data_IF_124065528128
#
_entry.id   IF_124065528128
#
_cell.length_a   1.000
_cell.length_b   1.000
_cell.length_c   1.000
_cell.angle_alpha   90.00
_cell.angle_beta   90.00
_cell.angle_gamma   90.00
#
_symmetry.space_group_name_H-M   'P 1'
#
loop_
_entity.id
_entity.type
_entity.pdbx_description
1 polymer ?
#
# COMPACT_ATOMS: atom_id res chain seq x y z
N UNK A 1 51.01 -29.90 0.34
CA UNK A 1 50.77 -28.81 -0.36
C UNK A 1 49.85 -29.17 -1.86
N UNK A 2 48.61 -28.52 -1.96
CA UNK A 2 47.58 -29.07 -2.95
C UNK A 2 47.17 -27.59 -2.95
N UNK A 3 47.37 -26.26 -3.83
CA UNK A 3 46.56 -25.20 -3.99
C UNK A 3 45.59 -25.35 -4.79
N UNK A 4 44.32 -25.53 -4.27
CA UNK A 4 43.26 -25.71 -4.62
C UNK A 4 42.29 -24.25 -5.51
N UNK A 5 42.74 -24.19 -6.69
CA UNK A 5 42.24 -22.78 -8.06
C UNK A 5 40.66 -22.56 -7.22
N UNK A 6 40.11 -21.68 -6.71
CA UNK A 6 38.99 -21.39 -6.52
C UNK A 6 38.98 -20.36 -7.76
N UNK A 7 38.23 -20.91 -9.11
CA UNK A 7 37.64 -20.60 -10.21
C UNK A 7 36.39 -19.65 -9.77
N UNK A 8 36.55 -18.10 -10.43
CA UNK A 8 35.73 -17.49 -10.41
C UNK A 8 34.28 -17.38 -11.22
N UNK A 9 33.46 -18.63 -10.97
CA UNK A 9 32.37 -18.30 -12.21
C UNK A 9 31.17 -17.22 -12.68
N UNK A 10 31.54 -15.94 -11.77
CA UNK A 10 31.53 -14.67 -12.04
C UNK A 10 31.72 -14.13 -13.45
N UNK A 11 32.89 -14.54 -13.61
CA UNK A 11 33.46 -13.31 -15.13
C UNK A 11 32.74 -13.83 -16.56
N UNK A 12 32.45 -15.31 -16.72
CA UNK A 12 31.92 -16.30 -17.53
C UNK A 12 30.46 -15.83 -18.09
N UNK A 13 29.34 -15.37 -17.14
CA UNK A 13 28.31 -15.17 -17.47
C UNK A 13 27.82 -14.05 -17.40
N UNK A 14 28.55 -12.88 -16.97
CA UNK A 14 28.35 -11.34 -17.49
C UNK A 14 28.93 -11.27 -19.07
N UNK A 15 29.70 -11.55 -19.40
CA UNK A 15 30.28 -11.51 -21.08
C UNK A 15 29.14 -12.23 -21.68
N UNK A 16 28.37 -13.12 -21.70
CA UNK A 16 26.99 -14.10 -22.22
C UNK A 16 25.83 -13.10 -21.83
N UNK A 17 25.76 -12.39 -20.93
CA UNK A 17 24.71 -11.73 -21.13
C UNK A 17 24.70 -10.40 -22.20
N UNK A 18 26.04 -9.69 -22.30
CA UNK A 18 25.98 -8.77 -22.49
C UNK A 18 25.60 -8.52 -23.71
N UNK A 19 25.97 -9.51 -24.98
CA UNK A 19 25.82 -10.16 -26.04
C UNK A 19 24.56 -10.48 -26.53
N UNK A 20 23.69 -11.00 -25.63
CA UNK A 20 22.18 -11.28 -25.86
C UNK A 20 21.43 -10.19 -26.70
N UNK A 21 20.33 -10.68 -27.24
CA UNK A 21 19.35 -9.92 -28.06
C UNK A 21 18.35 -9.27 -26.76
N UNK A 22 17.46 -8.37 -27.16
CA UNK A 22 16.96 -8.05 -26.00
C UNK A 22 15.79 -9.30 -25.80
N UNK A 23 15.11 -9.72 -27.05
CA UNK A 23 14.04 -10.79 -26.61
C UNK A 23 14.79 -12.11 -25.84
N UNK A 24 15.69 -12.26 -25.89
CA UNK A 24 16.80 -13.29 -25.13
C UNK A 24 17.21 -13.06 -23.66
N UNK A 25 16.85 -11.84 -23.41
CA UNK A 25 17.45 -11.27 -22.28
C UNK A 25 15.56 -11.38 -21.56
N UNK A 26 14.49 -10.74 -22.01
CA UNK A 26 13.81 -10.68 -21.79
C UNK A 26 12.90 -12.43 -21.68
N UNK A 27 13.45 -13.27 -22.64
CA UNK A 27 13.08 -15.04 -22.48
C UNK A 27 13.84 -15.53 -20.88
N UNK A 28 15.00 -15.08 -20.48
CA UNK A 28 15.73 -15.21 -19.33
C UNK A 28 14.87 -14.40 -18.38
N UNK A 29 14.64 -13.46 -18.45
CA UNK A 29 13.95 -12.92 -17.31
C UNK A 29 12.62 -13.66 -16.83
N UNK A 30 11.83 -14.28 -17.57
CA UNK A 30 10.32 -14.20 -17.77
C UNK A 30 10.48 -16.13 -16.89
N UNK A 31 11.76 -16.85 -17.52
CA UNK A 31 12.56 -18.17 -16.90
C UNK A 31 12.68 -17.82 -15.48
N UNK A 32 13.60 -17.01 -15.28
CA UNK A 32 13.78 -16.74 -13.91
C UNK A 32 12.80 -16.20 -12.95
N UNK A 33 11.45 -15.41 -13.44
CA UNK A 33 10.67 -14.94 -12.83
C UNK A 33 9.54 -16.21 -12.49
N UNK A 34 9.64 -17.71 -13.39
CA UNK A 34 8.65 -18.69 -13.66
C UNK A 34 9.32 -19.86 -12.73
N UNK A 35 10.83 -19.39 -12.49
CA UNK A 35 11.17 -20.29 -11.35
C UNK A 35 11.10 -20.14 -10.24
N UNK A 36 10.91 -18.61 -9.75
CA UNK A 36 10.29 -18.29 -8.77
C UNK A 36 11.62 -17.83 -8.18
N UNK A 37 12.71 -17.12 -8.69
CA UNK A 37 13.53 -16.71 -8.73
C UNK A 37 13.44 -14.89 -8.46
N UNK A 38 13.58 -14.05 -7.32
CA UNK A 38 14.16 -13.01 -7.19
C UNK A 38 14.87 -12.14 -8.15
N UNK A 39 14.28 -10.57 -8.15
CA UNK A 39 15.15 -10.23 -9.45
C UNK A 39 15.29 -8.72 -8.72
N UNK A 40 16.77 -8.28 -8.09
CA UNK A 40 17.43 -7.82 -7.78
C UNK A 40 17.57 -6.43 -8.00
N UNK A 41 17.79 -5.30 -7.43
CA UNK A 41 17.93 -3.74 -7.98
C UNK A 41 18.88 -3.41 -9.04
N UNK A 42 19.91 -4.59 -8.94
CA UNK A 42 20.87 -4.60 -10.05
C UNK A 42 21.23 -5.56 -11.47
N UNK A 43 19.81 -6.30 -11.38
CA UNK A 43 19.63 -7.25 -12.23
C UNK A 43 18.95 -6.35 -13.66
N UNK A 44 19.46 -6.50 -14.60
CA UNK A 44 18.22 -6.28 -15.64
C UNK A 44 17.31 -6.85 -15.66
N UNK A 45 15.95 -5.57 -15.75
CA UNK A 45 14.65 -6.02 -16.14
C UNK A 45 14.29 -4.88 -17.33
N UNK A 46 13.06 -5.69 -17.76
CA UNK A 46 12.49 -4.81 -18.68
C UNK A 46 11.58 -3.73 -18.01
N UNK A 47 11.96 -2.53 -19.12
CA UNK A 47 11.09 -1.12 -18.37
C UNK A 47 9.78 -1.33 -18.17
N UNK A 48 8.68 -2.27 -18.94
CA UNK A 48 7.63 -2.63 -18.58
C UNK A 48 7.50 -2.99 -16.82
N UNK A 49 8.49 -3.83 -16.35
CA UNK A 49 8.37 -4.44 -14.98
C UNK A 49 8.98 -3.05 -14.19
N UNK A 50 9.76 -2.77 -14.53
CA UNK A 50 9.87 -1.05 -13.83
C UNK A 50 9.20 -0.09 -13.76
N UNK A 51 8.50 0.09 -14.58
CA UNK A 51 7.74 1.18 -14.34
C UNK A 51 6.68 0.77 -13.77
N UNK A 52 6.02 -0.81 -14.04
CA UNK A 52 5.03 -1.10 -12.67
C UNK A 52 5.38 -1.58 -11.09
N UNK A 53 6.83 -1.45 -11.37
CA UNK A 53 6.81 -1.76 -9.50
C UNK A 53 7.44 -0.09 -9.43
N UNK A 54 7.66 0.77 -9.99
CA UNK A 54 7.72 2.26 -9.50
C UNK A 54 6.27 2.90 -9.43
N UNK A 55 5.66 2.21 -10.23
CA UNK A 55 3.96 3.18 -9.55
C UNK A 55 3.57 1.96 -8.66
N UNK A 56 3.99 1.10 -8.57
CA UNK A 56 3.02 0.27 -7.56
C UNK A 56 3.92 0.60 -6.15
N UNK A 57 5.28 0.77 -5.85
CA UNK A 57 5.85 0.79 -4.81
C UNK A 57 5.75 2.39 -4.18
N UNK A 58 5.82 3.49 -5.17
CA UNK A 58 6.07 4.70 -5.04
C UNK A 58 4.56 4.97 -4.53
N UNK A 59 3.43 4.37 -4.80
CA UNK A 59 1.52 5.03 -4.13
C UNK A 59 2.21 4.08 -3.41
N UNK A 60 2.45 3.23 -2.80
CA UNK A 60 2.28 2.50 -1.41
C UNK A 60 3.52 3.35 -0.70
N UNK A 61 4.16 3.80 -0.81
CA UNK A 61 5.13 4.66 0.04
C UNK A 61 4.83 5.73 0.24
N UNK A 62 4.39 6.36 -0.59
CA UNK A 62 3.20 7.67 -0.66
C UNK A 62 2.08 7.57 0.15
N UNK A 63 1.41 6.32 -0.26
CA UNK A 63 -0.01 6.21 0.92
C UNK A 63 0.53 5.50 2.25
N UNK A 64 1.60 5.46 3.18
CA UNK A 64 2.27 5.46 4.11
C UNK A 64 2.35 6.55 4.50
N UNK A 65 3.03 7.51 3.89
CA UNK A 65 3.60 8.98 4.66
C UNK A 65 1.93 9.86 5.04
N UNK A 66 1.16 9.74 3.53
CA UNK A 66 -0.20 10.31 3.84
C UNK A 66 -1.15 9.65 4.58
N UNK A 67 -0.66 8.65 4.70
CA UNK A 67 -1.82 8.10 5.56
C UNK A 67 -1.83 7.97 7.31
N UNK A 68 -0.33 8.43 7.84
CA UNK A 68 -0.19 8.57 9.12
C UNK A 68 -0.82 10.40 9.11
N UNK A 69 -0.88 11.39 8.34
CA UNK A 69 -1.93 12.37 8.42
C UNK A 69 -3.04 12.21 9.15
N UNK A 70 -3.61 11.54 9.06
CA UNK A 70 -5.26 11.53 9.79
C UNK A 70 -5.37 10.74 10.79
N UNK A 71 -4.35 10.01 11.21
CA UNK A 71 -4.06 9.24 12.52
C UNK A 71 -3.47 10.09 13.65
N UNK A 72 -2.21 11.56 13.43
CA UNK A 72 -1.73 12.03 13.84
C UNK A 72 -2.66 12.90 14.67
N UNK A 73 -3.65 13.36 13.32
CA UNK A 73 -4.59 14.39 14.34
C UNK A 73 -5.41 13.72 15.71
N UNK A 74 -5.34 12.33 15.60
CA UNK A 74 -5.90 11.95 17.06
C UNK A 74 -4.45 11.62 17.90
N UNK A 75 -3.45 11.71 17.96
CA UNK A 75 -3.04 11.82 19.05
C UNK A 75 -3.06 12.43 20.47
N UNK A 76 -3.07 14.04 20.40
CA UNK A 76 -3.54 14.64 20.90
C UNK A 76 -5.04 14.34 22.04
N UNK A 77 -6.12 13.80 20.98
CA UNK A 77 -7.69 13.69 21.26
C UNK A 77 -7.83 11.96 21.79
N UNK A 78 -7.11 11.24 21.64
CA UNK A 78 -6.92 10.16 22.22
C UNK A 78 -7.53 10.22 23.96
N UNK A 79 -8.13 8.97 23.82
CA UNK A 79 -8.83 9.29 25.00
C UNK A 79 -8.42 9.02 26.39
N UNK A 80 -7.21 7.94 26.22
CA UNK A 80 -6.40 7.55 27.25
C UNK A 80 -5.18 7.43 26.82
N UNK A 81 -3.69 7.56 28.08
CA UNK A 81 -2.79 7.65 27.34
C UNK A 81 -2.18 6.04 26.98
N UNK A 82 -2.93 4.93 27.24
CA UNK A 82 -2.50 4.11 26.33
C UNK A 82 -2.69 4.01 24.80
N UNK A 83 -4.25 4.72 24.65
CA UNK A 83 -4.40 4.78 23.30
C UNK A 83 -3.85 5.53 22.65
N UNK A 84 -3.13 6.67 23.33
CA UNK A 84 -2.39 8.35 22.96
C UNK A 84 -0.97 7.43 22.53
N UNK A 85 -0.35 6.43 23.09
CA UNK A 85 0.81 5.66 22.86
C UNK A 85 0.60 4.65 21.48
N UNK A 86 -0.42 4.32 21.82
CA UNK A 86 -0.76 3.16 20.60
C UNK A 86 -0.33 3.61 19.18
N UNK A 87 -1.57 4.71 19.14
CA UNK A 87 -1.46 5.59 18.14
C UNK A 87 -0.16 6.81 17.32
N UNK A 88 0.52 6.91 18.52
CA UNK A 88 1.83 7.65 18.36
C UNK A 88 2.85 6.29 17.54
N UNK A 89 2.76 5.00 18.40
CA UNK A 89 3.71 4.09 17.58
C UNK A 89 3.49 3.87 16.32
N UNK A 90 1.75 3.85 16.07
CA UNK A 90 1.24 3.44 14.85
C UNK A 90 1.67 4.56 13.70
N UNK A 91 1.87 6.09 13.89
CA UNK A 91 2.05 6.98 13.46
C UNK A 91 3.77 7.18 12.89
N UNK A 92 4.60 6.75 13.71
CA UNK A 92 5.75 6.32 13.80
C UNK A 92 6.23 5.36 12.68
N UNK A 93 6.06 4.17 13.18
CA UNK A 93 5.71 2.73 12.09
C UNK A 93 5.33 3.48 10.62
N UNK A 94 3.93 3.93 10.26
CA UNK A 94 3.75 4.37 9.07
C UNK A 94 4.64 5.54 8.09
N UNK A 95 5.65 6.33 8.76
CA UNK A 95 6.57 7.26 8.65
C UNK A 95 7.82 5.66 7.89
N UNK A 96 8.07 4.90 8.96
CA UNK A 96 8.95 4.26 8.52
C UNK A 96 8.75 3.69 7.47
N UNK A 97 7.22 2.61 7.46
CA UNK A 97 7.21 2.38 5.98
C UNK A 97 7.58 2.83 5.02
N UNK A 98 6.87 4.12 4.80
CA UNK A 98 6.90 4.89 4.17
C UNK A 98 8.58 5.51 3.83
N UNK A 99 9.25 5.87 3.88
CA UNK A 99 10.87 6.05 3.79
C UNK A 99 11.34 4.84 3.37
N UNK A 100 10.72 3.18 3.82
CA UNK A 100 11.80 2.05 3.83
C UNK A 100 11.41 1.63 2.28
N UNK A 101 9.89 2.04 1.42
CA UNK A 101 9.09 1.92 0.12
C UNK A 101 10.32 2.57 -0.30
N UNK A 102 9.92 4.16 -0.27
CA UNK A 102 10.65 5.00 -0.97
C UNK A 102 12.22 4.54 -1.30
N UNK A 103 12.93 4.10 -0.42
CA UNK A 103 13.94 4.19 -0.64
C UNK A 103 14.19 2.22 -2.02
N UNK A 104 13.49 1.50 -1.57
CA UNK A 104 13.23 0.45 -2.34
C UNK A 104 12.68 0.82 -3.96
N UNK A 105 12.13 2.30 -3.82
CA UNK A 105 11.71 2.86 -5.06
C UNK A 105 12.98 3.74 -5.94
N UNK A 106 13.53 3.95 -5.21
CA UNK A 106 14.77 4.85 -5.46
C UNK A 106 15.76 4.06 -6.08
N UNK A 107 15.92 2.99 -5.61
CA UNK A 107 16.76 2.00 -6.60
C UNK A 107 16.52 1.56 -7.75
N UNK A 108 14.88 1.48 -8.30
CA UNK A 108 14.01 1.46 -9.76
C UNK A 108 14.50 2.94 -10.74
N UNK A 109 14.37 3.91 -9.62
CA UNK A 109 14.58 5.08 -10.51
C UNK A 109 16.17 5.74 -11.04
N UNK A 110 17.35 5.17 -10.34
CA UNK A 110 18.10 5.60 -10.20
C UNK A 110 18.50 5.73 -11.73
N UNK A 111 18.69 4.62 -12.73
CA UNK A 111 18.61 4.50 -13.93
C UNK A 111 18.12 6.03 -14.52
N UNK A 112 17.07 6.99 -14.45
CA UNK A 112 16.94 8.11 -14.79
C UNK A 112 17.48 9.03 -13.83
N UNK A 113 18.65 8.81 -13.14
CA UNK A 113 18.93 10.05 -12.54
C UNK A 113 17.93 10.78 -11.00
N UNK A 114 17.03 10.32 -10.97
CA UNK A 114 16.26 10.83 -10.37
C UNK A 114 16.43 9.92 -8.70
N UNK A 115 15.99 10.34 -7.61
CA UNK A 115 16.05 10.05 -6.05
C UNK A 115 14.81 10.44 -5.59
N UNK A 116 14.91 10.22 -4.19
CA UNK A 116 13.60 9.91 -3.10
C UNK A 116 13.05 11.71 -3.27
N UNK A 117 14.07 12.87 -3.33
CA UNK A 117 13.72 14.36 -3.09
C UNK A 117 12.90 14.29 -4.32
N UNK A 118 13.24 14.35 -5.66
CA UNK A 118 12.51 14.02 -6.49
C UNK A 118 11.39 13.24 -6.62
N UNK A 119 11.05 12.12 -6.40
CA UNK A 119 9.69 11.36 -5.63
C UNK A 119 8.76 12.13 -4.84
N UNK A 120 9.44 12.92 -3.54
CA UNK A 120 8.45 13.79 -3.28
C UNK A 120 7.93 15.01 -3.69
N UNK A 121 9.29 16.04 -5.19
CA UNK A 121 8.29 16.45 -5.65
C UNK A 121 7.13 16.35 -6.73
N UNK A 122 7.48 14.92 -7.36
CA UNK A 122 6.10 14.08 -7.90
C UNK A 122 5.07 14.21 -7.13
N UNK A 123 5.25 14.25 -5.97
CA UNK A 123 4.18 13.72 -4.78
C UNK A 123 3.02 15.22 -5.02
N UNK A 124 4.13 16.46 -4.53
CA UNK A 124 3.80 17.53 -4.26
C UNK A 124 3.25 18.60 -5.69
N UNK A 125 4.01 17.68 -7.02
CA UNK A 125 3.23 18.55 -8.10
C UNK A 125 1.87 17.48 -8.64
N UNK A 126 1.47 16.49 -7.56
CA UNK A 126 0.31 15.80 -7.99
C UNK A 126 0.71 15.02 -9.27
N UNK A 127 1.95 14.47 -9.57
CA UNK A 127 2.38 13.57 -10.48
C UNK A 127 1.68 12.07 -10.01
N UNK A 128 2.56 11.44 -8.55
CA UNK A 128 2.28 10.87 -7.85
C UNK A 128 0.71 10.68 -6.94
N UNK A 129 0.86 9.01 -6.68
CA UNK A 129 -0.67 8.94 -6.21
C UNK A 129 -0.79 8.30 -4.80
N UNK A 130 -1.93 8.91 -4.09
CA UNK A 130 -1.68 7.83 -2.75
C UNK A 130 -3.38 6.92 -2.34
N UNK A 131 -3.36 6.20 -1.83
CA UNK A 131 -4.49 5.49 -1.50
C UNK A 131 -5.43 6.71 -1.04
N UNK A 132 -6.93 6.48 -1.75
CA UNK A 132 -7.44 6.82 -2.06
C UNK A 132 -8.62 7.16 -0.96
N UNK A 133 -8.65 6.11 0.43
CA UNK A 133 -9.00 6.29 1.72
C UNK A 133 -8.41 7.53 2.43
N UNK A 134 -7.04 7.80 2.83
CA UNK A 134 -5.87 8.86 3.06
C UNK A 134 -6.58 10.44 2.31
N UNK A 135 -7.41 10.22 1.67
CA UNK A 135 -8.22 11.53 1.00
C UNK A 135 -9.54 12.13 2.11
N UNK A 136 -10.20 11.01 2.83
CA UNK A 136 -10.98 10.72 3.55
C UNK A 136 -11.20 12.04 5.03
N UNK A 137 -12.52 12.78 4.83
CA UNK A 137 -12.22 13.00 6.96
C UNK A 137 -12.45 11.98 7.56
N UNK A 138 -11.67 12.31 8.68
CA UNK A 138 -11.66 11.46 10.29
C UNK A 138 -12.45 12.81 11.44
N UNK A 139 -13.81 12.35 11.19
CA UNK A 139 -14.55 13.16 12.32
C UNK A 139 -14.65 12.88 13.93
N UNK A 140 -14.29 11.51 13.80
CA UNK A 140 -14.72 10.71 15.56
C UNK A 140 -13.74 9.93 15.44
N UNK A 141 -13.51 9.51 16.90
CA UNK A 141 -12.52 8.42 17.28
C UNK A 141 -12.67 7.10 16.46
N UNK A 142 -14.32 6.70 16.45
CA UNK A 142 -14.56 5.63 15.45
C UNK A 142 -13.92 5.46 14.10
N UNK A 143 -13.65 6.71 13.40
CA UNK A 143 -12.74 6.75 12.02
C UNK A 143 -11.42 6.70 12.57
N UNK A 144 -10.41 6.48 13.79
CA UNK A 144 -9.14 6.69 13.61
C UNK A 144 -9.66 4.93 13.76
N UNK A 145 -10.01 4.65 14.27
CA UNK A 145 -9.87 3.02 15.03
C UNK A 145 -10.84 2.19 13.53
N UNK A 146 -11.00 2.52 13.10
CA UNK A 146 -11.97 2.16 11.57
C UNK A 146 -10.87 2.12 10.20
N UNK A 147 -9.77 3.45 10.30
CA UNK A 147 -8.54 2.76 9.30
C UNK A 147 -7.63 1.90 10.17
N UNK A 148 -7.21 1.63 11.03
CA UNK A 148 -7.07 0.45 11.75
C UNK A 148 -6.91 -0.64 11.68
N UNK A 149 -8.86 -0.78 11.47
CA UNK A 149 -8.93 -2.31 12.01
C UNK A 149 -9.20 -2.74 10.38
N UNK A 150 -10.27 -1.91 9.72
CA UNK A 150 -10.19 -2.31 8.40
C UNK A 150 -9.73 -1.96 6.88
N UNK A 151 -9.17 -0.74 6.81
CA UNK A 151 -7.92 -0.17 6.05
C UNK A 151 -6.51 -0.64 5.85
N UNK A 152 -6.33 -1.22 7.29
CA UNK A 152 -4.71 -1.54 7.27
C UNK A 152 -4.90 -3.07 7.29
N UNK A 153 -6.20 -3.43 7.70
CA UNK A 153 -6.50 -4.93 7.29
C UNK A 153 -6.95 -5.09 5.79
N UNK A 154 -7.69 -4.24 5.16
CA UNK A 154 -7.22 -4.36 3.50
C UNK A 154 -6.05 -4.13 3.21
N UNK A 155 -5.12 -3.29 3.60
CA UNK A 155 -3.54 -3.49 3.30
C UNK A 155 -2.46 -4.89 3.73
N UNK A 156 -3.22 -5.38 4.92
CA UNK A 156 -2.47 -6.79 5.43
C UNK A 156 -3.08 -7.86 4.38
N UNK A 157 -4.79 -7.65 3.64
CA UNK A 157 -5.15 -8.69 2.50
C UNK A 157 -3.84 -8.69 1.48
N UNK A 158 -3.85 -7.44 1.07
CA UNK A 158 -3.01 -7.21 -0.16
C UNK A 158 -1.30 -7.03 0.04
N UNK A 159 -0.85 -6.86 0.92
CA UNK A 159 0.45 -7.11 1.15
C UNK A 159 0.92 -8.11 1.74
N UNK A 160 0.25 -9.06 1.94
CA UNK A 160 0.53 -10.86 2.35
C UNK A 160 0.78 -11.54 0.91
N UNK A 161 -0.03 -10.75 0.43
CA UNK A 161 0.02 -11.74 -1.14
C UNK A 161 0.97 -11.62 -1.78
N UNK A 162 1.75 -10.54 -1.47
CA UNK A 162 3.06 -9.57 -2.10
C UNK A 162 4.36 -9.82 -1.33
N UNK A 163 4.33 -10.82 -0.12
CA UNK A 163 5.50 -11.25 0.27
C UNK A 163 6.25 -12.20 -0.62
N UNK A 164 6.29 -12.78 -1.56
CA UNK A 164 6.51 -13.54 -2.28
C UNK A 164 6.65 -12.58 -3.87
N UNK A 165 6.98 -11.39 -4.08
CA UNK A 165 6.98 -10.81 -5.27
C UNK A 165 8.15 -11.14 -5.66
N UNK A 166 7.95 -11.05 -6.86
CA UNK A 166 9.55 -11.29 -7.88
C UNK A 166 10.27 -10.17 -7.51
N UNK A 167 10.15 -9.43 -7.20
CA UNK A 167 10.84 -8.27 -6.83
C UNK A 167 11.66 -8.43 -5.48
N UNK A 168 12.51 -8.51 -5.39
CA UNK A 168 13.61 -9.14 -3.79
C UNK A 168 13.04 -7.89 -2.63
N UNK A 169 14.10 -6.60 -3.23
CA UNK A 169 13.76 -5.42 -2.22
C UNK A 169 12.42 -5.17 -1.61
N UNK A 170 11.80 -5.29 -2.85
CA UNK A 170 9.98 -4.91 -1.93
C UNK A 170 9.55 -6.17 -1.27
N UNK A 171 9.92 -7.55 -1.89
CA UNK A 171 9.48 -8.60 -0.74
C UNK A 171 9.81 -8.90 0.70
N UNK A 172 11.57 -8.53 0.56
CA UNK A 172 11.70 -8.11 1.94
C UNK A 172 11.42 -7.19 2.52
N UNK A 173 11.06 -5.66 1.62
CA UNK A 173 10.73 -4.48 2.73
C UNK A 173 9.16 -4.97 3.66
N UNK A 174 8.40 -5.73 2.80
CA UNK A 174 6.64 -6.38 2.74
C UNK A 174 6.81 -7.34 4.10
N UNK A 175 7.85 -8.25 4.61
CA UNK A 175 7.90 -8.80 5.76
C UNK A 175 8.10 -8.21 6.67
N UNK A 176 8.77 -7.05 7.35
CA UNK A 176 8.65 -5.77 8.36
C UNK A 176 7.53 -5.27 8.01
N UNK A 177 7.21 -4.92 6.79
CA UNK A 177 6.11 -3.90 6.84
C UNK A 177 4.54 -4.36 7.70
N UNK A 178 4.11 -5.86 6.94
CA UNK A 178 3.19 -7.07 7.38
C UNK A 178 3.46 -7.45 8.98
N UNK A 179 3.99 -7.45 9.34
CA UNK A 179 4.76 -7.75 11.23
C UNK A 179 3.85 -6.55 11.92
N UNK A 180 4.28 -5.96 11.54
CA UNK A 180 4.40 -4.34 12.16
C UNK A 180 2.20 -3.72 11.97
N UNK A 181 1.94 -4.13 11.00
CA UNK A 181 0.78 -3.51 10.50
C UNK A 181 -0.08 -4.91 11.32
N UNK A 182 0.13 -5.67 11.44
CA UNK A 182 -0.63 -6.44 12.66
C UNK A 182 -1.09 -6.04 14.15
N UNK A 183 -0.20 -5.07 14.79
CA UNK A 183 -0.24 -4.01 15.51
C UNK A 183 -1.25 -2.98 15.60
N UNK A 184 -1.19 -2.65 13.97
CA UNK A 184 -2.23 -1.57 13.74
C UNK A 184 -3.51 -2.20 14.13
N UNK A 185 -3.83 -3.09 13.05
CA UNK A 185 -5.15 -3.40 12.69
C UNK A 185 -5.77 -3.98 14.07
N UNK A 186 -5.05 -4.38 15.19
CA UNK A 186 -5.10 -5.04 16.36
C UNK A 186 -5.33 -4.11 17.33
N UNK A 187 -5.06 -2.76 17.07
CA UNK A 187 -5.58 -1.46 17.67
C UNK A 187 -6.77 -1.08 17.50
N UNK A 188 -6.77 -0.74 15.77
CA UNK A 188 -7.97 -0.28 15.42
C UNK A 188 -9.25 -1.13 15.85
N UNK A 189 -9.05 -2.72 15.66
CA UNK A 189 -10.19 -3.61 16.28
C UNK A 189 -10.67 -3.48 17.77
N UNK A 190 -9.83 -3.55 18.78
CA UNK A 190 -9.60 -3.08 19.89
C UNK A 190 -10.23 -1.72 20.18
N UNK A 191 -10.16 -0.89 19.26
CA UNK A 191 -11.02 0.91 19.83
C UNK A 191 -12.24 0.35 18.97
N UNK A 192 -12.75 -0.31 18.26
CA UNK A 192 -13.88 -0.55 17.48
C UNK A 192 -14.93 -1.51 18.38
N UNK A 193 -14.60 -2.34 19.02
CA UNK A 193 -14.79 -3.14 19.93
C UNK A 193 -15.28 -2.35 21.20
N UNK A 194 -14.34 -2.01 21.50
CA UNK A 194 -14.73 -0.78 23.09
C UNK A 194 -15.94 -0.12 22.72
N UNK A 195 -15.61 0.47 21.77
CA UNK A 195 -17.10 1.66 21.00
C UNK A 195 -18.09 1.15 20.98
N UNK A 196 -18.31 -0.27 20.16
CA UNK A 196 -19.44 -1.24 19.89
C UNK A 196 -20.17 -1.40 21.32
N UNK A 197 -19.43 -2.07 22.18
CA UNK A 197 -19.71 -2.25 23.61
C UNK A 197 -20.20 -1.61 24.39
N UNK A 198 -20.14 -0.20 24.06
CA UNK A 198 -19.83 1.09 25.01
C UNK A 198 -21.83 1.36 25.20
N UNK A 199 -21.65 2.62 25.35
CA UNK A 199 -23.13 3.29 25.48
C UNK A 199 -23.54 3.34 23.94
N UNK A 200 -25.38 3.87 23.85
CA UNK A 200 -25.64 3.87 22.27
C UNK A 200 -24.76 4.81 21.51
N UNK A 201 -24.77 6.12 22.41
CA UNK A 201 -23.69 7.18 21.42
C UNK A 201 -22.83 6.76 20.95
N UNK A 202 -21.66 5.96 21.68
CA UNK A 202 -20.33 5.04 21.16
C UNK A 202 -20.72 4.25 19.94
N UNK A 203 -21.92 3.34 19.98
CA UNK A 203 -22.22 2.59 18.82
C UNK A 203 -22.86 2.99 17.82
N UNK A 204 -23.36 4.46 18.24
CA UNK A 204 -24.24 5.05 16.90
C UNK A 204 -22.50 5.81 16.09
N UNK A 205 -21.74 6.11 17.38
CA UNK A 205 -20.65 6.75 16.41
C UNK A 205 -19.27 5.77 15.80
N UNK A 206 -19.57 4.50 16.06
CA UNK A 206 -18.96 3.20 15.03
C UNK A 206 -19.90 3.33 13.90
N UNK A 207 -21.38 3.30 13.82
CA UNK A 207 -22.28 2.67 13.12
C UNK A 207 -22.02 3.89 11.58
N UNK A 208 -22.48 5.03 12.02
CA UNK A 208 -21.69 6.29 11.49
C UNK A 208 -20.75 6.50 10.74
N UNK A 209 -19.53 6.53 11.23
CA UNK A 209 -17.81 6.13 10.90
C UNK A 209 -17.85 4.82 9.49
N UNK A 210 -18.68 3.56 9.51
CA UNK A 210 -18.50 2.07 9.24
C UNK A 210 -19.40 3.09 8.08
N UNK A 211 -20.74 3.85 7.87
CA UNK A 211 -21.33 4.45 6.72
C UNK A 211 -20.77 5.24 5.65
N UNK A 212 -19.73 6.06 6.77
CA UNK A 212 -18.51 7.09 5.99
C UNK A 212 -17.39 6.22 5.09
N UNK A 213 -17.04 5.50 5.61
CA UNK A 213 -16.18 4.89 5.17
C UNK A 213 -16.41 3.65 4.31
N UNK A 214 -17.86 3.15 4.09
CA UNK A 214 -17.88 1.69 3.49
C UNK A 214 -17.30 1.94 1.88
N UNK A 215 -17.76 2.60 1.15
CA UNK A 215 -17.74 2.88 0.08
C UNK A 215 -16.28 3.20 -0.15
N UNK A 216 -15.25 4.27 0.11
CA UNK A 216 -14.15 4.07 0.01
C UNK A 216 -13.52 2.97 0.42
N UNK A 217 -13.88 2.07 1.46
CA UNK A 217 -13.03 0.56 2.06
C UNK A 217 -13.32 -0.17 0.69
N UNK A 218 -14.31 -0.04 -0.07
CA UNK A 218 -14.79 -1.40 -1.53
C UNK A 218 -13.52 -0.59 -2.83
N UNK A 219 -13.58 1.18 -2.74
CA UNK A 219 -12.33 1.62 -3.47
C UNK A 219 -10.97 1.29 -3.33
N UNK A 220 -10.58 0.93 -2.09
CA UNK A 220 -9.16 0.74 -1.91
C UNK A 220 -8.51 -0.47 -2.39
N UNK A 221 -9.35 -1.65 -3.00
CA UNK A 221 -8.67 -2.71 -3.63
C UNK A 221 -8.82 -1.92 -5.29
N UNK A 222 -9.15 -0.78 -5.81
CA UNK A 222 -9.32 -0.78 -7.37
C UNK A 222 -10.29 -0.87 -8.38
N UNK A 223 -10.48 -0.85 -9.25
CA UNK A 223 -11.49 -1.32 -9.73
C UNK A 223 -11.27 -2.62 -10.47
N UNK A 224 -12.33 -3.47 -10.28
CA UNK A 224 -11.69 -5.09 -11.41
C UNK A 224 -10.89 -4.98 -12.00
N UNK A 225 -9.92 -5.72 -12.46
CA UNK A 225 -8.95 -5.89 -13.41
C UNK A 225 -9.38 -6.03 -14.82
N UNK A 226 -9.21 -5.72 -15.99
CA UNK A 226 -9.42 -5.44 -17.17
C UNK A 226 -9.77 -6.82 -17.69
N UNK A 227 -9.02 -7.83 -17.28
CA UNK A 227 -8.74 -9.63 -17.68
C UNK A 227 -10.02 -10.27 -17.33
N UNK A 228 -10.84 -9.95 -17.32
CA UNK A 228 -12.16 -10.76 -16.64
C UNK A 228 -13.14 -10.78 -18.06
N UNK A 229 -12.94 -10.02 -19.24
CA UNK A 229 -13.81 -10.32 -20.41
C UNK A 229 -12.78 -9.27 -21.73
N UNK A 230 -11.94 -10.02 -22.40
CA UNK A 230 -11.88 -9.83 -23.56
C UNK A 230 -10.90 -9.08 -23.94
N UNK A 231 -9.93 -8.29 -22.83
CA UNK A 231 -8.67 -7.30 -23.13
C UNK A 231 -7.59 -7.79 -23.31
N UNK A 232 -6.93 -7.63 -23.78
CA UNK A 232 -5.43 -8.46 -24.69
C UNK A 232 -4.53 -7.65 -24.08
N UNK A 233 -4.50 -7.16 -23.16
CA UNK A 233 -3.75 -7.15 -22.04
C UNK A 233 -3.70 -7.24 -20.76
N UNK A 234 -2.73 -8.78 -20.28
CA UNK A 234 -2.65 -8.78 -19.34
C UNK A 234 -1.99 -7.50 -17.76
N UNK A 235 -2.77 -8.18 -16.95
CA UNK A 235 -2.00 -7.02 -15.69
C UNK A 235 -0.94 -7.34 -15.17
N UNK A 236 -0.09 -6.11 -15.65
CA UNK A 236 1.48 -6.51 -15.41
C UNK A 236 2.11 -6.90 -14.30
N UNK A 237 1.41 -6.63 -12.77
CA UNK A 237 1.89 -6.66 -11.52
C UNK A 237 1.43 -8.14 -11.72
N UNK A 238 0.54 -9.50 -12.13
CA UNK A 238 -0.16 -10.76 -12.35
C UNK A 238 0.82 -11.14 -13.33
N UNK A 239 1.16 -10.85 -14.76
CA UNK A 239 1.98 -11.04 -15.63
C UNK A 239 3.89 -11.09 -14.76
N UNK A 240 3.85 -10.44 -14.21
CA UNK A 240 5.40 -10.16 -13.62
C UNK A 240 5.53 -11.00 -12.53
N UNK A 241 4.26 -11.69 -12.11
CA UNK A 241 4.25 -12.55 -10.39
C UNK A 241 4.88 -11.66 -9.57
N UNK A 242 4.31 -10.11 -9.64
CA UNK A 242 4.84 -9.44 -8.08
C UNK A 242 3.78 -9.30 -7.22
N UNK A 243 2.20 -9.90 -7.58
CA UNK A 243 1.23 -10.31 -6.26
C UNK A 243 0.76 -11.75 -7.97
N UNK A 244 -0.12 -12.33 -7.17
CA UNK A 244 -1.15 -13.80 -7.54
C UNK A 244 -2.72 -13.65 -8.14
N UNK A 245 -2.98 -12.41 -7.33
CA UNK A 245 -4.57 -12.35 -6.93
C UNK A 245 -4.99 -10.92 -7.49
N UNK A 246 -6.05 -10.54 -8.07
CA UNK A 246 -6.46 -9.97 -8.67
C UNK A 246 -7.33 -8.41 -7.76
N UNK A 247 -7.85 -7.53 -7.95
CA UNK A 247 -8.47 -6.30 -7.40
C UNK A 247 -9.64 -7.31 -6.45
N UNK A 248 -10.79 -7.75 -7.04
CA UNK A 248 -11.90 -8.44 -7.25
C UNK A 248 -11.45 -9.98 -6.00
N UNK A 249 -10.25 -10.46 -6.45
CA UNK A 249 -9.54 -11.10 -5.33
C UNK A 249 -10.19 -11.18 -3.83
N UNK A 250 -9.28 -9.47 -3.93
CA UNK A 250 -8.81 -9.20 -2.63
C UNK A 250 -10.00 -8.86 -1.79
N UNK A 251 -10.85 -8.19 -2.57
CA UNK A 251 -12.04 -7.56 -2.04
C UNK A 251 -13.27 -8.32 -1.79
N UNK A 252 -13.27 -9.86 -2.10
CA UNK A 252 -13.51 -11.23 -1.84
C UNK A 252 -13.15 -11.31 -0.50
N UNK A 253 -11.75 -11.30 -0.44
CA UNK A 253 -11.32 -11.78 0.71
C UNK A 253 -11.44 -11.07 2.12
N UNK A 254 -11.62 -9.84 1.43
CA UNK A 254 -11.94 -8.53 2.56
C UNK A 254 -13.49 -8.94 2.72
N UNK A 255 -14.52 -9.53 2.33
CA UNK A 255 -15.41 -9.39 2.81
C UNK A 255 -15.72 -11.09 3.64
N UNK A 256 -14.74 -11.87 3.32
CA UNK A 256 -15.13 -13.12 4.17
C UNK A 256 -14.10 -12.92 5.49
N UNK A 257 -13.28 -12.31 5.40
CA UNK A 257 -12.73 -11.72 7.14
C UNK A 257 -13.52 -10.20 7.37
N UNK A 258 -13.54 -9.85 7.08
CA UNK A 258 -14.54 -8.80 7.86
C UNK A 258 -16.17 -8.85 8.09
N UNK A 259 -16.90 -9.34 6.86
CA UNK A 259 -18.42 -9.34 7.14
C UNK A 259 -18.87 -9.61 8.67
N UNK A 260 -18.25 -11.15 8.70
CA UNK A 260 -19.33 -11.97 9.70
C UNK A 260 -18.80 -11.29 11.54
N UNK A 261 -17.32 -10.41 11.01
CA UNK A 261 -17.15 -9.70 12.48
C UNK A 261 -17.48 -8.23 12.50
N UNK A 262 -18.02 -7.55 11.27
CA UNK A 262 -18.86 -6.35 11.33
C UNK A 262 -20.32 -6.94 11.92
N UNK A 263 -20.95 -7.82 11.70
CA UNK A 263 -22.68 -8.21 11.68
C UNK A 263 -22.31 -8.72 12.85
N UNK A 264 -21.56 -9.31 13.93
CA UNK A 264 -21.10 -9.76 15.32
C UNK A 264 -20.88 -8.82 16.28
N UNK A 265 -20.73 -7.79 16.04
CA UNK A 265 -20.56 -6.24 16.94
C UNK A 265 -22.28 -5.58 16.94
N UNK A 266 -22.87 -6.32 15.60
CA UNK A 266 -24.57 -5.90 15.75
C UNK A 266 -24.27 -4.24 15.29
N UNK A 267 -23.52 -4.35 13.83
CA UNK A 267 -23.46 -3.03 12.77
C UNK A 267 -23.58 -3.85 11.99
N UNK A 268 -24.28 -2.66 11.27
CA UNK A 268 -24.85 -3.11 9.49
C UNK A 268 -24.29 -1.95 8.53
N UNK A 269 -23.65 -2.88 7.52
CA UNK A 269 -22.56 -2.40 5.94
C UNK A 269 -24.32 -1.44 5.65
N UNK A 270 -23.69 -0.25 5.20
CA UNK A 270 -24.50 0.75 4.01
C UNK A 270 -24.72 0.28 2.55
N UNK A 271 -25.12 -1.01 2.24
CA UNK A 271 -25.09 -1.99 1.47
C UNK A 271 -26.59 -2.60 0.89
N UNK A 272 -27.47 -2.27 0.93
CA UNK A 272 -28.35 -3.53 0.96
C UNK A 272 -28.77 -4.93 0.15
N UNK A 273 -27.43 -4.19 -0.77
CA UNK A 273 -27.48 -5.77 -1.45
C UNK A 273 -26.41 -6.65 -1.30
N UNK A 274 -25.92 -6.24 -0.46
CA UNK A 274 -24.30 -6.92 -0.20
C UNK A 274 -25.09 -8.30 0.70
N UNK A 275 -24.38 -9.90 0.20
CA UNK A 275 -24.97 -10.68 0.26
C UNK A 275 -24.12 -11.72 -0.50
N UNK A 276 -24.01 -13.25 0.81
CA UNK A 276 -22.74 -14.54 0.13
C UNK A 276 -23.75 -15.51 -0.56
N UNK A 277 -23.68 -15.37 -1.92
CA UNK A 277 -24.06 -16.25 -2.45
C UNK A 277 -23.26 -17.80 -2.51
N UNK A 278 -24.58 -18.80 -1.65
CA UNK A 278 -23.52 -20.17 -1.54
C UNK A 278 -23.12 -20.80 -3.17
N UNK A 279 -24.07 -20.82 -4.03
CA UNK A 279 -23.67 -21.60 -5.16
C UNK A 279 -22.38 -20.98 -5.78
N UNK A 280 -22.17 -19.95 -5.66
CA UNK A 280 -21.18 -19.24 -6.52
C UNK A 280 -19.74 -18.75 -5.65
N UNK A 281 -20.14 -18.89 -4.23
CA UNK A 281 -18.84 -19.00 -2.95
C UNK A 281 -18.30 -17.59 -3.77
N UNK A 282 -19.16 -16.62 -3.54
CA UNK A 282 -18.88 -15.00 -3.76
C UNK A 282 -19.86 -14.42 -2.88
N UNK A 283 -19.25 -12.97 -3.05
CA UNK A 283 -20.34 -11.68 -2.30
C UNK A 283 -20.47 -11.37 -3.13
N UNK A 284 -21.97 -10.89 -3.54
CA UNK A 284 -22.19 -9.71 -3.93
C UNK A 284 -22.90 -8.50 -3.49
N UNK A 285 -21.84 -7.51 -4.13
CA UNK A 285 -22.22 -5.99 -3.14
C UNK A 285 -22.70 -5.17 -4.18
N UNK A 286 -22.95 -3.92 -3.95
CA UNK A 286 -23.40 -2.36 -4.34
C UNK A 286 -21.47 -2.01 -5.12
N UNK A 287 -21.58 -1.84 -6.62
CA UNK A 287 -19.98 -1.21 -7.05
C UNK A 287 -19.78 0.24 -6.51
N UNK A 288 -18.57 0.29 -6.39
CA UNK A 288 -18.46 1.78 -6.12
C UNK A 288 -18.61 2.56 -7.66
N UNK A 289 -18.42 4.05 -6.63
CA UNK A 289 -19.04 4.75 -7.87
C UNK A 289 -17.23 5.38 -8.50
N UNK A 290 -16.71 4.47 -9.80
CA UNK A 290 -15.37 4.29 -9.99
C UNK A 290 -15.27 6.36 -10.54
N UNK A 291 -16.46 6.57 -10.71
CA UNK A 291 -15.85 8.00 -11.21
C UNK A 291 -15.25 9.34 -9.97
N UNK A 292 -16.12 8.67 -8.81
CA UNK A 292 -15.77 9.65 -7.57
C UNK A 292 -14.56 8.99 -7.31
N UNK A 293 -13.99 7.41 -7.41
CA UNK A 293 -12.75 7.00 -7.18
C UNK A 293 -11.83 8.21 -7.98
N UNK A 294 -12.15 7.74 -9.18
CA UNK A 294 -11.41 9.04 -10.11
C UNK A 294 -10.60 10.17 -10.08
N UNK A 295 -11.85 10.59 -9.08
CA UNK A 295 -11.52 12.29 -8.72
C UNK A 295 -11.12 12.60 -7.52
N UNK A 296 -11.02 11.48 -6.39
CA UNK A 296 -10.67 11.16 -5.17
C UNK A 296 -9.01 10.74 -5.51
N UNK A 297 -8.12 9.92 -5.98
CA UNK A 297 -7.16 9.59 -6.54
C UNK A 297 -6.25 10.92 -7.25
N UNK A 298 -7.07 11.79 -7.81
CA UNK A 298 -6.71 12.40 -8.69
C UNK A 298 -7.00 14.26 -8.10
N UNK A 299 -6.62 13.96 -6.24
CA UNK A 299 -6.36 14.72 -5.33
C UNK A 299 -7.74 16.05 -5.11
N UNK A 300 -9.16 15.28 -5.31
CA UNK A 300 -9.92 16.15 -4.94
C UNK A 300 -11.33 15.46 -4.43
N UNK A 301 -10.69 14.78 -3.13
CA UNK A 301 -10.91 14.12 -2.26
C UNK A 301 -11.53 15.04 -0.99
N UNK A 302 -12.21 15.03 -0.28
CA UNK A 302 -12.86 15.77 0.96
C UNK A 302 -11.32 16.84 1.62
N UNK A 303 -9.97 16.00 1.74
CA UNK A 303 -9.04 16.33 2.41
C UNK A 303 -7.66 16.48 1.45
N UNK A 304 -8.13 16.09 0.43
CA UNK A 304 -6.64 16.18 -0.32
C UNK A 304 -5.89 17.09 -0.67
N UNK A 305 -6.16 18.39 -0.54
CA UNK A 305 -5.45 19.51 -0.76
C UNK A 305 -4.73 19.43 0.32
N UNK A 306 -5.69 20.12 1.62
CA UNK A 306 -5.27 20.10 2.96
C UNK A 306 -3.89 19.40 3.05
N UNK A 307 -4.09 17.67 3.03
CA UNK A 307 -3.10 17.00 3.66
C UNK A 307 -2.21 17.26 2.54
N UNK A 308 -2.03 17.36 1.31
CA UNK A 308 -0.23 17.38 0.53
C UNK A 308 -0.24 18.81 0.98
N UNK A 309 -1.11 20.45 1.12
CA UNK A 309 -0.15 21.45 1.47
C UNK A 309 0.63 21.64 2.98
N UNK A 310 -0.14 20.62 4.04
CA UNK A 310 0.36 20.23 5.23
C UNK A 310 1.93 19.86 5.25
N UNK A 311 2.06 18.34 4.10
CA UNK A 311 3.33 17.68 3.94
C UNK A 311 3.86 18.76 3.25
N UNK A 312 3.60 19.24 2.07
CA UNK A 312 4.59 20.07 1.34
C UNK A 312 4.85 21.47 2.43
N UNK A 313 4.36 21.78 3.07
CA UNK A 313 4.86 22.85 4.23
C UNK A 313 5.94 22.36 4.80
N UNK A 314 5.70 21.40 6.05
CA UNK A 314 6.50 20.85 6.41
C UNK A 314 8.16 20.44 5.41
N UNK A 315 7.95 19.75 4.59
CA UNK A 315 8.95 19.56 3.36
C UNK A 315 9.51 20.85 3.40
N UNK A 316 8.99 21.71 3.47
CA UNK A 316 9.85 23.35 2.73
C UNK A 316 10.43 23.91 4.30
N UNK A 317 9.90 24.00 4.73
CA UNK A 317 10.06 24.46 6.05
C UNK A 317 11.11 23.94 6.60
N UNK A 318 11.66 22.90 6.61
CA UNK A 318 12.48 21.92 7.13
C UNK A 318 13.71 22.29 6.07
N UNK A 319 13.79 22.59 5.00
CA UNK A 319 14.45 22.45 3.89
C UNK A 319 16.19 23.13 3.89
N UNK A 320 16.01 23.27 4.76
CA UNK A 320 17.42 23.97 5.66
C UNK A 320 17.99 23.10 6.38
N UNK A 321 17.68 22.22 6.89
CA UNK A 321 18.18 21.00 7.30
C UNK A 321 18.20 19.99 6.68
N UNK A 322 17.70 19.80 5.80
CA UNK A 322 18.77 19.18 4.60
C UNK A 322 19.54 19.68 3.87
N UNK A 323 19.60 21.01 3.77
CA UNK A 323 20.65 21.47 2.77
C UNK A 323 22.03 21.40 3.65
N UNK A 324 22.02 21.55 4.70
CA UNK A 324 22.91 22.05 5.85
C UNK A 324 23.16 20.08 6.20
N UNK A 325 22.11 19.52 5.81
CA UNK A 325 23.03 17.70 5.61
C UNK A 325 23.78 17.52 4.75
N UNK A 326 23.83 18.01 3.70
CA UNK A 326 23.85 17.78 2.19
C UNK A 326 24.83 18.57 2.31
N UNK A 327 25.69 19.46 2.70
CA UNK A 327 26.99 20.19 2.76
C UNK A 327 27.73 19.47 3.56
N UNK A 328 27.26 18.50 4.29
CA UNK A 328 28.33 17.71 5.80
C UNK A 328 28.92 16.85 4.22
N UNK A 329 28.31 16.24 3.69
CA UNK A 329 28.32 14.77 3.00
C UNK A 329 29.01 14.52 1.31
N UNK A 330 28.89 16.53 1.14
CA UNK A 330 29.89 16.52 0.02
C UNK A 330 31.67 17.32 0.11
#
# INVERSE_FOLDING_TARGET
MQSGNMIIKGGFQMTSFLTMTEEDKLANFMERIEAGEKIEADDWMPEEYRVTLVKLISMHGMSEIMGALPEKEWVPKAPTLSRKLGIMAKVQDEMGHGQLLLRVTEDLIRPYNKNRGDLMQDLFNEDLKFHNVFHMETKTWADAGLIGWLVDGAAIITQTNMLNASYGPYARALQRICAEEVFHAQHGEAIIMALAEGTDEQRAMVQEALNRWWEALLMFFGPASKNTTGSSKQDATIKYKIRTKTNEDFRQMFFDRYMPRILSLGLTVPDSTIHYDEEEKIWNYAQPDWNEFKKIIGNNGPRSQERLNLRRHSYEFNGWVRDALSAVIS
#
